data_IF_481243472055
#
_entry.id   IF_481243472055
#
_cell.length_a   1.000
_cell.length_b   1.000
_cell.length_c   1.000
_cell.angle_alpha   90.00
_cell.angle_beta   90.00
_cell.angle_gamma   90.00
#
_symmetry.space_group_name_H-M   'P 1'
#
loop_
_entity.id
_entity.type
_entity.pdbx_description
1 polymer ?
#
# COMPACT_ATOMS: atom_id res chain seq x y z
N UNK A 1 -11.43 -16.45 -13.71
CA UNK A 1 -10.11 -15.81 -13.49
C UNK A 1 -9.20 -16.77 -13.81
N UNK A 2 -8.57 -16.71 -15.19
CA UNK A 2 -7.78 -17.92 -15.41
C UNK A 2 -6.28 -17.01 -15.07
N UNK A 3 -6.25 -17.29 -13.68
CA UNK A 3 -4.69 -17.22 -12.95
C UNK A 3 -3.74 -18.43 -13.56
N UNK A 4 -3.01 -17.96 -15.02
CA UNK A 4 -2.08 -18.62 -15.12
C UNK A 4 -1.42 -19.37 -14.13
N UNK A 5 -1.19 -21.13 -13.95
CA UNK A 5 -0.31 -21.23 -12.55
C UNK A 5 0.96 -20.57 -12.71
N UNK A 6 1.33 -20.03 -11.61
CA UNK A 6 2.32 -19.16 -11.40
C UNK A 6 3.18 -19.89 -11.24
N UNK A 7 4.19 -20.72 -11.94
CA UNK A 7 5.79 -21.91 -11.99
C UNK A 7 6.42 -21.16 -11.30
N UNK A 8 6.38 -20.67 -9.59
CA UNK A 8 7.19 -20.07 -9.04
C UNK A 8 8.49 -20.62 -8.92
N UNK A 9 8.60 -22.16 -8.99
CA UNK A 9 9.66 -22.93 -9.25
C UNK A 9 10.91 -22.34 -10.30
N UNK A 10 10.17 -22.36 -11.42
CA UNK A 10 10.56 -21.91 -12.99
C UNK A 10 11.17 -20.24 -12.88
N UNK A 11 12.20 -20.20 -12.74
CA UNK A 11 13.05 -18.96 -13.19
C UNK A 11 12.97 -18.46 -14.47
N UNK A 12 12.50 -19.28 -14.82
CA UNK A 12 12.19 -18.07 -16.44
C UNK A 12 10.68 -17.40 -16.37
N UNK A 13 9.55 -17.83 -15.75
CA UNK A 13 8.68 -17.49 -15.19
C UNK A 13 8.90 -16.17 -14.42
N UNK A 14 7.62 -15.00 -15.10
CA UNK A 14 7.41 -13.46 -14.68
C UNK A 14 7.93 -13.38 -12.73
N UNK A 15 7.66 -14.42 -12.22
CA UNK A 15 7.32 -14.48 -10.85
C UNK A 15 7.74 -15.71 -10.37
N UNK A 16 9.13 -15.97 -9.50
CA UNK A 16 10.04 -16.80 -9.58
C UNK A 16 10.26 -16.66 -7.71
N UNK A 17 10.54 -17.38 -7.04
CA UNK A 17 10.79 -17.73 -6.07
C UNK A 17 12.77 -17.30 -5.59
N UNK A 18 13.04 -17.54 -6.95
CA UNK A 18 14.59 -16.75 -6.78
C UNK A 18 14.46 -15.04 -7.01
N UNK A 19 13.45 -14.84 -6.87
CA UNK A 19 13.03 -12.99 -7.14
C UNK A 19 12.33 -12.81 -5.76
N UNK A 20 12.41 -13.17 -5.13
CA UNK A 20 11.75 -12.74 -3.54
C UNK A 20 12.36 -12.99 -2.10
N UNK A 21 12.20 -12.12 -1.44
CA UNK A 21 12.64 -11.66 -0.19
C UNK A 21 11.88 -11.89 0.92
N UNK A 22 11.83 -11.93 2.27
CA UNK A 22 10.84 -11.95 3.01
C UNK A 22 11.47 -10.62 4.51
N UNK A 23 10.03 -10.34 4.84
CA UNK A 23 10.51 -9.31 6.12
C UNK A 23 9.70 -10.75 7.36
N UNK A 24 9.18 -10.12 8.88
CA UNK A 24 8.61 -11.10 9.44
C UNK A 24 7.23 -11.16 8.49
N UNK A 25 6.48 -9.62 8.47
CA UNK A 25 5.15 -9.81 7.31
C UNK A 25 4.66 -9.50 6.46
N UNK A 26 5.73 -9.53 6.07
CA UNK A 26 5.72 -9.07 3.97
C UNK A 26 6.75 -10.30 3.47
N UNK A 27 5.91 -10.80 2.30
CA UNK A 27 6.88 -11.39 1.01
C UNK A 27 7.07 -10.49 -0.10
N UNK A 28 7.94 -10.28 -0.37
CA UNK A 28 8.36 -9.31 -1.09
C UNK A 28 8.78 -9.63 -2.93
N UNK A 29 8.47 -9.87 -3.64
CA UNK A 29 8.40 -10.37 -5.16
C UNK A 29 8.73 -9.95 -6.10
N UNK A 30 9.96 -9.76 -7.11
CA UNK A 30 9.83 -8.66 -8.11
C UNK A 30 9.31 -9.49 -9.63
N UNK A 31 9.28 -8.54 -10.30
CA UNK A 31 8.91 -8.95 -11.59
C UNK A 31 10.50 -9.50 -12.46
N UNK A 32 10.63 -10.60 -13.25
CA UNK A 32 12.21 -11.39 -14.42
C UNK A 32 12.98 -9.54 -14.54
N UNK A 33 12.09 -8.90 -15.16
CA UNK A 33 12.83 -7.60 -15.63
C UNK A 33 13.86 -7.14 -15.01
N UNK A 34 13.74 -6.51 -13.86
CA UNK A 34 14.50 -6.61 -12.79
C UNK A 34 15.88 -7.45 -12.84
N UNK A 35 15.87 -8.85 -13.19
CA UNK A 35 17.03 -9.23 -12.99
C UNK A 35 17.03 -10.04 -11.21
N UNK A 36 18.15 -9.98 -10.64
CA UNK A 36 17.94 -10.49 -9.29
C UNK A 36 18.51 -9.53 -8.10
N UNK A 37 19.07 -8.33 -8.83
CA UNK A 37 19.36 -7.10 -8.22
C UNK A 37 18.70 -5.58 -8.34
N UNK A 38 17.65 -5.47 -7.37
CA UNK A 38 16.75 -4.59 -7.22
C UNK A 38 17.06 -3.15 -7.27
N UNK A 39 19.11 -3.20 -7.09
CA UNK A 39 19.97 -1.90 -6.90
C UNK A 39 20.25 -1.26 -7.88
N UNK A 40 20.25 -2.20 -9.07
CA UNK A 40 20.88 -2.40 -10.07
C UNK A 40 20.26 -3.01 -11.67
N UNK A 41 18.96 -2.56 -11.71
CA UNK A 41 18.15 -3.39 -12.85
C UNK A 41 18.89 -2.49 -14.22
N UNK A 42 18.18 -3.55 -14.95
CA UNK A 42 18.25 -3.16 -16.35
C UNK A 42 17.23 -1.51 -16.34
N UNK A 43 17.83 -0.38 -17.25
CA UNK A 43 16.83 0.45 -17.38
C UNK A 43 15.50 -0.45 -18.61
N UNK A 44 14.33 0.48 -18.18
CA UNK A 44 13.28 -0.06 -19.30
C UNK A 44 12.96 1.50 -19.33
N UNK A 45 12.67 1.15 -21.03
CA UNK A 45 12.69 2.53 -21.96
C UNK A 45 13.40 3.82 -21.70
N UNK A 46 15.00 3.74 -21.58
CA UNK A 46 15.91 4.79 -20.38
C UNK A 46 15.29 5.06 -19.26
N UNK A 47 14.63 4.66 -18.60
CA UNK A 47 14.27 5.22 -17.21
C UNK A 47 14.90 4.32 -16.57
N UNK A 48 15.42 4.75 -14.95
CA UNK A 48 15.61 3.87 -14.11
C UNK A 48 14.52 2.83 -13.43
N UNK A 49 14.76 1.92 -13.07
CA UNK A 49 14.30 0.91 -12.79
C UNK A 49 14.47 0.53 -11.25
N UNK A 50 15.72 1.21 -10.21
CA UNK A 50 16.01 0.96 -9.22
C UNK A 50 15.46 0.93 -8.19
N UNK A 51 15.31 0.07 -7.47
CA UNK A 51 14.51 -0.07 -5.91
C UNK A 51 15.21 -0.27 -5.13
N UNK A 52 15.05 0.87 -3.67
CA UNK A 52 15.62 0.76 -2.47
C UNK A 52 15.23 -0.18 -1.87
N UNK A 53 15.54 -1.36 -1.50
CA UNK A 53 14.83 -2.72 -0.88
C UNK A 53 14.72 -2.76 0.36
N UNK A 54 15.75 -1.87 0.92
CA UNK A 54 16.07 -1.79 2.23
C UNK A 54 14.64 -1.10 3.13
N UNK A 55 15.34 -0.13 2.55
CA UNK A 55 14.34 1.46 3.21
C UNK A 55 12.78 0.92 2.39
N UNK A 56 12.61 0.30 1.82
CA UNK A 56 11.05 -0.54 1.33
C UNK A 56 11.10 -1.49 2.16
N UNK A 57 11.81 -2.13 2.54
CA UNK A 57 11.27 -3.57 3.85
C UNK A 57 11.41 -2.48 5.51
N UNK A 58 12.48 -1.61 5.68
CA UNK A 58 12.12 -0.84 7.11
C UNK A 58 10.74 -0.14 6.74
N UNK A 59 9.99 0.50 5.83
CA UNK A 59 9.32 1.21 5.98
C UNK A 59 7.47 0.34 6.13
N UNK A 60 7.65 -0.92 5.24
CA UNK A 60 6.61 -1.73 5.20
C UNK A 60 6.41 -2.01 6.65
N UNK A 61 7.51 -2.72 7.06
CA UNK A 61 7.58 -3.52 8.65
C UNK A 61 6.94 -2.00 9.55
N UNK A 62 7.87 -0.90 9.54
CA UNK A 62 7.63 0.35 10.81
C UNK A 62 5.66 0.89 9.91
N UNK A 63 5.21 0.87 9.25
CA UNK A 63 3.68 0.95 8.77
C UNK A 63 3.01 0.27 9.37
N UNK A 64 3.27 -1.88 8.97
CA UNK A 64 2.35 -2.37 9.12
C UNK A 64 2.11 -2.41 10.81
N UNK A 65 3.35 -2.09 11.85
CA UNK A 65 3.42 -2.25 13.03
C UNK A 65 2.19 -1.25 13.51
N UNK A 66 2.62 0.28 13.14
CA UNK A 66 2.15 0.92 13.58
C UNK A 66 0.24 0.72 13.40
N UNK A 67 -0.33 0.35 12.16
CA UNK A 67 -1.37 -0.32 11.60
C UNK A 67 -2.31 -1.00 12.43
N UNK A 68 -1.34 -2.17 12.67
CA UNK A 68 -1.65 -2.94 13.56
C UNK A 68 -2.03 -2.85 14.90
N UNK A 69 -0.79 -2.46 15.77
CA UNK A 69 -0.76 -2.12 16.95
C UNK A 69 -1.31 -0.78 17.73
N UNK A 70 -0.74 0.51 16.69
CA UNK A 70 -1.63 1.74 17.34
C UNK A 70 -2.98 2.00 16.82
N UNK A 71 -3.37 1.76 15.67
CA UNK A 71 -4.91 1.94 14.83
C UNK A 71 -5.50 0.68 15.15
N UNK A 72 -5.10 -0.35 15.72
CA UNK A 72 -5.79 -1.82 15.90
C UNK A 72 -6.56 -1.95 14.53
N UNK A 73 -6.24 -2.00 13.16
CA UNK A 73 -6.82 -2.84 12.05
C UNK A 73 -6.72 -3.89 11.76
N UNK A 74 -6.23 -4.77 12.21
CA UNK A 74 -5.72 -6.49 12.52
C UNK A 74 -6.67 -7.06 14.02
N UNK A 75 -7.48 -7.91 13.87
CA UNK A 75 -7.55 -8.70 15.32
C UNK A 75 -7.05 -9.55 15.43
N UNK A 76 -6.88 -9.91 16.54
CA UNK A 76 -6.08 -11.48 16.96
C UNK A 76 -6.52 -12.31 16.41
N UNK A 77 -6.33 -13.48 15.89
CA UNK A 77 -6.81 -14.45 14.92
C UNK A 77 -6.76 -13.50 13.40
N UNK A 78 -6.30 -12.95 13.15
CA UNK A 78 -5.96 -12.60 11.41
C UNK A 78 -5.50 -13.48 11.12
N UNK A 79 -5.48 -13.35 9.44
CA UNK A 79 -4.80 -14.37 8.55
C UNK A 79 -3.27 -13.33 8.20
N UNK A 80 -3.29 -12.27 8.64
CA UNK A 80 -1.93 -11.73 8.50
C UNK A 80 -1.23 -12.24 9.75
N UNK A 81 -1.24 -12.59 10.87
CA UNK A 81 -0.89 -13.22 12.10
C UNK A 81 -0.37 -14.87 11.32
N UNK A 82 -0.55 -15.24 10.63
CA UNK A 82 -0.52 -16.65 10.18
C UNK A 82 0.55 -16.51 8.46
N UNK A 83 0.23 -15.72 7.99
CA UNK A 83 0.55 -15.76 6.68
C UNK A 83 1.25 -13.66 6.24
N UNK A 84 2.78 -13.66 5.97
CA UNK A 84 2.79 -12.70 5.55
C UNK A 84 1.79 -12.05 4.09
N UNK A 85 1.51 -10.62 3.91
CA UNK A 85 1.15 -9.94 3.20
C UNK A 85 1.98 -9.91 1.95
N UNK A 86 1.60 -9.90 0.84
CA UNK A 86 2.00 -10.06 -0.57
C UNK A 86 2.77 -8.27 -1.11
N UNK A 87 3.86 -8.49 -1.33
CA UNK A 87 3.97 -6.88 -2.10
C UNK A 87 4.51 -7.52 -3.61
N UNK A 88 4.56 -6.95 -4.51
CA UNK A 88 4.43 -7.68 -5.91
C UNK A 88 5.08 -6.30 -6.73
N UNK A 89 6.30 -5.97 -7.22
CA UNK A 89 7.24 -5.15 -7.40
C UNK A 89 7.26 -5.33 -9.02
N UNK A 90 6.55 -4.63 -9.84
CA UNK A 90 5.90 -4.54 -11.47
C UNK A 90 7.42 -4.21 -11.89
N UNK A 91 7.98 -4.32 -13.05
CA UNK A 91 8.92 -4.08 -14.35
C UNK A 91 8.09 -3.25 -15.37
N UNK A 92 7.72 -2.19 -14.57
CA UNK A 92 6.72 -1.34 -15.93
C UNK A 92 6.95 0.34 -15.24
N UNK A 93 6.65 0.99 -16.29
CA UNK A 93 6.43 2.54 -16.27
C UNK A 93 5.42 2.85 -16.02
N UNK A 94 4.13 2.29 -15.90
CA UNK A 94 2.80 2.32 -15.47
C UNK A 94 3.40 3.01 -13.98
N UNK A 95 2.68 4.27 -13.81
CA UNK A 95 3.04 5.23 -12.51
C UNK A 95 1.71 4.44 -11.52
N UNK A 96 0.85 3.58 -11.75
CA UNK A 96 -0.06 2.87 -10.77
C UNK A 96 0.78 2.20 -9.12
N UNK A 97 0.42 2.03 -8.44
CA UNK A 97 0.42 1.70 -6.81
C UNK A 97 -0.90 1.32 -6.77
N UNK A 98 -0.94 -0.19 -6.29
CA UNK A 98 -2.29 -0.59 -5.91
C UNK A 98 -2.20 -0.87 -4.41
N UNK A 99 -2.92 -0.97 -3.20
CA UNK A 99 -2.93 -1.77 -2.47
C UNK A 99 -4.63 -2.77 -2.45
N UNK A 100 -4.87 -3.57 -2.02
CA UNK A 100 -5.85 -4.63 -1.89
C UNK A 100 -5.61 -6.13 -0.95
N UNK A 101 -5.74 -7.15 -1.68
CA UNK A 101 -6.18 -8.45 -1.27
C UNK A 101 -5.58 -9.21 -2.53
N UNK A 102 -4.55 -10.59 -1.78
CA UNK A 102 -4.09 -11.72 -2.56
C UNK A 102 -5.44 -12.46 -2.87
N UNK A 103 -6.47 -12.96 -3.76
CA UNK A 103 -7.10 -14.10 -3.82
C UNK A 103 -8.14 -14.48 -2.65
N UNK A 104 -8.55 -13.05 -2.07
CA UNK A 104 -9.38 -13.21 -1.27
C UNK A 104 -8.81 -13.59 0.17
N UNK A 105 -7.48 -14.06 0.81
CA UNK A 105 -6.59 -14.87 1.39
C UNK A 105 -6.02 -13.68 2.78
N UNK A 106 -5.02 -12.77 2.15
CA UNK A 106 -3.82 -11.79 2.20
C UNK A 106 -4.15 -10.57 1.73
N UNK A 107 -3.58 -9.38 2.33
CA UNK A 107 -3.51 -8.25 1.88
C UNK A 107 -2.27 -8.01 0.94
N UNK A 108 -2.50 -7.10 -0.13
CA UNK A 108 -1.13 -7.23 -0.86
C UNK A 108 -1.29 -5.92 -1.71
N UNK A 109 0.02 -5.57 -1.85
CA UNK A 109 0.63 -4.57 -2.90
C UNK A 109 0.96 -4.61 -4.12
N UNK A 110 0.57 -4.16 -5.50
CA UNK A 110 1.30 -3.83 -6.63
C UNK A 110 1.99 -2.63 -6.83
N UNK A 111 3.20 -2.67 -6.89
CA UNK A 111 3.96 -1.85 -7.01
C UNK A 111 4.79 -1.08 -8.15
N UNK A 112 5.16 -0.25 -8.89
CA UNK A 112 6.04 -0.04 -9.58
C UNK A 112 7.05 1.22 -9.51
N UNK A 113 8.26 0.89 -10.17
CA UNK A 113 9.39 1.66 -9.18
C UNK A 113 9.52 3.12 -9.00
N UNK A 114 8.85 4.08 -10.01
CA UNK A 114 8.53 4.99 -9.66
C UNK A 114 7.41 5.78 -8.68
N UNK A 115 6.85 4.95 -8.26
CA UNK A 115 6.15 4.87 -7.13
C UNK A 115 6.93 4.90 -5.80
N UNK A 116 8.50 4.51 -5.41
CA UNK A 116 9.00 3.89 -4.18
C UNK A 116 10.11 4.81 -4.73
N UNK A 117 10.79 6.15 -5.36
CA UNK A 117 11.96 6.57 -5.39
C UNK A 117 12.22 7.26 -3.94
N UNK A 118 10.73 8.11 -3.35
CA UNK A 118 10.82 9.05 -2.13
C UNK A 118 11.21 7.93 -1.14
N UNK A 119 12.23 8.57 -0.32
CA UNK A 119 12.35 8.10 1.56
C UNK A 119 11.56 7.83 2.40
N UNK A 120 9.87 8.38 2.15
CA UNK A 120 8.94 7.99 3.39
C UNK A 120 8.21 7.50 2.86
N UNK A 121 8.10 7.30 1.18
CA UNK A 121 7.12 6.09 0.24
C UNK A 121 5.48 6.36 0.87
N UNK A 122 5.16 7.52 0.75
CA UNK A 122 4.00 8.12 1.14
C UNK A 122 3.03 7.23 0.23
N UNK A 123 3.53 6.82 -0.46
CA UNK A 123 2.40 6.19 -1.99
C UNK A 123 2.62 5.00 -1.14
N UNK A 124 3.52 4.08 -0.42
CA UNK A 124 3.28 2.98 0.09
C UNK A 124 2.46 2.94 1.50
N UNK A 125 2.46 4.21 2.09
CA UNK A 125 1.82 4.05 3.56
C UNK A 125 0.16 4.02 3.00
N UNK A 126 -0.06 4.56 2.23
CA UNK A 126 -1.83 4.54 1.37
C UNK A 126 -2.04 3.77 1.28
N UNK A 127 -1.40 3.09 0.18
CA UNK A 127 -1.64 1.90 -0.25
C UNK A 127 -1.71 0.69 0.26
N UNK A 128 -0.93 0.47 1.57
CA UNK A 128 -0.62 -0.40 2.58
C UNK A 128 -2.03 0.10 3.50
N UNK A 129 -2.30 0.81 3.20
CA UNK A 129 -3.76 1.30 4.25
C UNK A 129 -4.80 0.66 3.36
N UNK A 130 -5.25 0.42 2.37
CA UNK A 130 -6.14 -0.42 1.29
C UNK A 130 -5.87 -1.44 1.57
N UNK A 131 -4.32 -2.54 1.32
CA UNK A 131 -4.17 -3.52 1.86
C UNK A 131 -4.35 -4.17 3.28
N UNK A 132 -5.01 -3.39 4.28
CA UNK A 132 -5.51 -3.41 6.03
C UNK A 132 -6.48 -3.26 5.44
N UNK A 133 -7.76 -2.49 4.72
CA UNK A 133 -8.88 -2.88 4.79
C UNK A 133 -9.45 -4.14 3.95
N UNK A 134 -8.95 -4.46 3.12
CA UNK A 134 -8.73 -5.52 2.61
C UNK A 134 -8.90 -6.85 3.49
N UNK A 135 -7.72 -6.75 4.28
CA UNK A 135 -7.55 -7.66 4.90
C UNK A 135 -8.63 -8.07 5.95
N UNK A 136 -9.58 -7.13 6.37
CA UNK A 136 -10.60 -7.19 7.29
C UNK A 136 -11.52 -8.00 6.77
N UNK A 137 -11.76 -8.10 5.31
CA UNK A 137 -12.82 -8.66 4.30
C UNK A 137 -12.00 -10.13 4.11
N UNK A 138 -10.51 -10.10 4.19
CA UNK A 138 -9.93 -12.01 3.94
C UNK A 138 -10.16 -11.97 5.28
N UNK A 139 -10.19 -12.27 6.63
CA UNK A 139 -10.63 -12.27 7.47
C UNK A 139 -12.15 -12.61 7.94
N UNK A 140 -13.05 -12.49 7.24
CA UNK A 140 -14.19 -12.83 7.06
C UNK A 140 -15.58 -12.04 7.87
N UNK A 141 -14.25 -10.97 7.73
CA UNK A 141 -15.09 -10.13 8.86
C UNK A 141 -15.53 -8.63 8.32
N UNK A 142 -16.09 -7.35 8.50
CA UNK A 142 -16.66 -6.14 7.71
C UNK A 142 -17.37 -6.40 6.41
N UNK A 143 -17.49 -5.31 5.98
CA UNK A 143 -18.34 -5.33 4.30
C UNK A 143 -17.27 -5.87 3.25
N UNK A 144 -17.56 -5.98 2.07
CA UNK A 144 -17.35 -6.17 0.91
C UNK A 144 -17.56 -4.81 0.25
N UNK A 145 -16.08 -4.13 -0.19
CA UNK A 145 -15.92 -3.29 -0.86
C UNK A 145 -17.01 -1.48 -0.19
N UNK A 146 -16.90 -0.61 0.83
CA UNK A 146 -17.71 0.07 1.21
C UNK A 146 -18.26 1.63 0.26
N UNK A 147 -17.22 1.68 -0.74
CA UNK A 147 -16.76 2.62 -1.84
C UNK A 147 -15.86 3.64 -1.55
N UNK A 148 -15.46 3.75 -3.02
CA UNK A 148 -14.23 4.25 -3.25
C UNK A 148 -13.88 5.73 -2.00
N UNK A 149 -14.84 6.53 -1.95
CA UNK A 149 -14.50 7.75 -0.90
C UNK A 149 -14.39 7.54 0.02
N UNK A 150 -14.45 6.52 1.16
CA UNK A 150 -14.38 6.12 1.94
C UNK A 150 -13.12 5.58 2.51
N UNK A 151 -12.52 4.30 1.54
CA UNK A 151 -11.45 3.63 1.78
C UNK A 151 -10.10 4.57 1.18
N UNK A 152 -10.23 5.19 0.63
CA UNK A 152 -9.52 6.71 -0.22
C UNK A 152 -9.36 7.21 1.14
N UNK A 153 -10.94 7.49 1.56
CA UNK A 153 -10.19 9.08 2.91
C UNK A 153 -9.47 8.06 3.95
N UNK A 154 -9.82 7.17 4.19
CA UNK A 154 -8.96 6.17 5.69
C UNK A 154 -8.09 6.02 5.34
N UNK A 155 -7.42 5.54 3.78
CA UNK A 155 -6.02 4.99 3.59
C UNK A 155 -5.48 6.46 3.48
N UNK A 156 -5.80 7.08 3.69
CA UNK A 156 -4.83 8.72 3.07
C UNK A 156 -5.22 9.44 4.97
N UNK A 157 -5.70 8.88 5.51
CA UNK A 157 -5.41 9.32 7.09
C UNK A 157 -5.01 8.68 7.58
N UNK A 158 -4.65 7.24 7.20
CA UNK A 158 -3.84 6.17 8.26
C UNK A 158 -2.07 6.45 7.02
N UNK A 159 -2.11 7.27 5.86
CA UNK A 159 -0.42 7.84 5.71
C UNK A 159 -0.29 8.98 6.48
N UNK A 160 -1.31 9.67 6.65
CA UNK A 160 -0.88 10.73 7.78
C UNK A 160 -0.53 10.62 9.17
N UNK A 161 -0.72 9.75 9.57
CA UNK A 161 -0.59 8.86 10.90
C UNK A 161 0.52 8.50 10.78
N UNK A 162 1.48 8.13 9.97
CA UNK A 162 2.74 7.40 9.79
C UNK A 162 3.83 8.71 9.73
N UNK A 163 3.42 9.54 8.49
CA UNK A 163 3.86 10.73 7.99
C UNK A 163 3.56 11.98 8.22
N UNK A 164 3.48 12.30 9.87
CA UNK A 164 3.03 13.19 9.94
C UNK A 164 3.18 14.58 9.30
N UNK A 165 4.60 14.60 8.22
CA UNK A 165 5.35 16.07 7.22
C UNK A 165 4.22 15.93 5.93
N UNK A 166 3.29 15.03 5.97
CA UNK A 166 2.81 14.57 4.39
C UNK A 166 1.59 15.66 4.78
N UNK A 167 1.18 16.94 5.24
CA UNK A 167 0.49 17.55 5.34
C UNK A 167 1.15 18.99 4.80
N UNK A 168 2.52 19.30 5.15
CA UNK A 168 3.18 19.87 4.42
C UNK A 168 3.39 19.43 2.94
N UNK A 169 4.70 18.62 3.13
CA UNK A 169 4.99 18.06 1.62
C UNK A 169 4.04 18.12 1.00
N UNK A 170 2.49 17.58 1.36
CA UNK A 170 1.64 17.20 -0.15
C UNK A 170 0.59 18.12 0.15
N UNK A 171 0.77 19.36 0.94
CA UNK A 171 -0.30 20.09 0.80
C UNK A 171 -0.94 20.89 0.10
N UNK A 172 -0.86 20.02 -1.51
CA UNK A 172 -2.13 20.76 -2.45
C UNK A 172 -3.46 19.85 -1.88
N UNK A 173 -3.11 18.76 -1.11
CA UNK A 173 -4.26 18.00 -0.56
C UNK A 173 -5.48 18.89 0.10
N UNK A 174 -4.58 19.48 1.33
CA UNK A 174 -5.16 20.87 2.10
C UNK A 174 -5.95 21.62 0.96
N UNK A 175 -4.84 22.21 0.22
CA UNK A 175 -5.57 23.46 -0.55
C UNK A 175 -6.93 23.13 -2.13
N UNK A 176 -6.54 22.01 -2.29
CA UNK A 176 -8.02 21.02 -2.72
C UNK A 176 -9.17 21.16 -1.77
N UNK A 177 -8.76 20.57 -0.42
CA UNK A 177 -10.08 19.99 0.22
C UNK A 177 -10.63 21.87 1.00
N UNK A 178 -9.84 23.16 1.14
CA UNK A 178 -10.33 23.80 1.71
C UNK A 178 -11.61 24.26 0.26
N UNK A 179 -11.25 24.36 -0.67
CA UNK A 179 -11.86 24.65 -1.93
C UNK A 179 -13.33 24.27 -1.90
N UNK A 180 -13.03 22.62 -1.52
CA UNK A 180 -14.26 22.05 -1.77
C UNK A 180 -15.31 21.78 -0.58
N UNK A 181 -14.82 22.31 0.94
CA UNK A 181 -15.16 21.84 2.09
C UNK A 181 -16.52 22.28 2.23
N UNK A 182 -17.38 22.72 1.40
CA UNK A 182 -18.82 22.92 1.23
C UNK A 182 -19.47 21.64 0.59
N UNK A 183 -18.66 21.20 -0.06
CA UNK A 183 -19.61 20.03 -0.68
C UNK A 183 -19.17 18.08 0.72
N UNK A 184 -20.30 17.53 0.08
CA UNK A 184 -19.72 16.01 1.34
C UNK A 184 -18.38 15.72 1.45
N UNK A 185 -18.21 15.41 2.14
CA UNK A 185 -16.84 14.36 2.43
C UNK A 185 -16.93 13.18 1.42
N UNK A 186 -17.40 12.57 1.29
CA UNK A 186 -17.30 11.48 0.25
C UNK A 186 -17.60 12.03 -1.18
N UNK A 187 -17.16 13.28 -1.35
CA UNK A 187 -17.82 13.62 -2.56
C UNK A 187 -16.37 13.18 -3.59
N UNK A 188 -16.64 12.64 -4.60
CA UNK A 188 -15.32 12.27 -5.94
C UNK A 188 -14.52 13.59 -5.45
N UNK A 189 -15.02 14.81 -5.73
CA UNK A 189 -13.74 15.96 -5.91
C UNK A 189 -13.31 16.01 -4.08
N UNK A 190 -13.22 14.93 -3.08
CA UNK A 190 -12.81 15.37 -1.92
C UNK A 190 -12.16 14.06 -1.07
N UNK A 191 -12.53 12.89 -2.27
CA UNK A 191 -11.72 11.30 -1.90
C UNK A 191 -10.77 11.31 -1.62
N UNK A 192 -9.39 11.89 -2.10
CA UNK A 192 -8.16 12.00 -1.51
C UNK A 192 -7.89 13.29 -0.87
N UNK A 193 -8.93 14.40 -0.72
CA UNK A 193 -8.49 15.57 0.14
C UNK A 193 -9.31 16.19 1.65
N UNK A 194 -10.01 14.51 1.82
CA UNK A 194 -11.11 14.77 3.24
C UNK A 194 -9.98 13.88 3.97
N UNK A 195 -9.40 13.22 4.48
CA UNK A 195 -8.81 12.74 5.55
C UNK A 195 -8.84 14.00 7.08
N UNK A 196 -8.65 14.87 6.83
CA UNK A 196 -8.53 15.98 8.15
C UNK A 196 -10.12 15.52 8.52
N UNK A 197 -10.91 15.30 8.36
CA UNK A 197 -12.39 14.68 8.87
C UNK A 197 -12.58 13.67 10.11
N UNK A 198 -11.42 12.68 9.80
CA UNK A 198 -11.23 11.48 10.42
C UNK A 198 -10.10 12.40 11.52
N UNK A 199 -8.98 12.55 11.36
CA UNK A 199 -8.43 13.22 12.35
C UNK A 199 -9.18 14.67 13.17
N UNK A 200 -10.33 15.46 12.67
CA UNK A 200 -10.97 15.71 13.90
C UNK A 200 -11.91 15.00 14.85
N UNK A 201 -12.25 14.13 13.83
CA UNK A 201 -13.24 12.93 14.93
C UNK A 201 -12.29 12.20 15.93
N UNK A 202 -11.56 12.08 15.78
CA UNK A 202 -10.05 11.22 16.50
C UNK A 202 -10.00 12.25 17.46
N UNK A 203 -9.22 13.65 17.32
CA UNK A 203 -9.42 14.50 18.55
C UNK A 203 -10.29 14.70 19.60
N UNK A 204 -11.83 14.25 19.32
CA UNK A 204 -12.43 14.42 19.71
C UNK A 204 -13.07 13.07 20.39
N UNK A 205 -12.86 12.29 19.83
CA UNK A 205 -13.71 10.83 20.23
C UNK A 205 -12.30 9.83 21.16
N UNK A 206 -10.85 10.32 20.90
CA UNK A 206 -10.29 8.86 20.70
C UNK A 206 -9.84 8.74 19.21
N UNK A 207 -8.85 7.67 19.18
CA UNK A 207 -7.97 7.32 17.20
C UNK A 207 -8.42 5.78 18.02
#
# INVERSE_FOLDING_TARGET
KDLQPINLLCDSSTWSYTRMTCTDNFAIMWQKGFGYNLACPPSLEGQPMKVDLDNLKDKLESYYAFFRDSLQFVRKGSKSEKYRMMVMINYSLEGTAYGGDYDGEIGALWLAPNRIQDQRLNCIAHELGHSFQSQITCDGEGEAWGGCGFFEMTSQWMLWQVNPEWITDEKYHFDAFTKTCHKAFLHLENIYHSPYVLECWGEKHGK
#
